data_IF_554229580772
#
_entry.id   IF_554229580772
#
_cell.length_a   1.000
_cell.length_b   1.000
_cell.length_c   1.000
_cell.angle_alpha   90.00
_cell.angle_beta   90.00
_cell.angle_gamma   90.00
#
_symmetry.space_group_name_H-M   'P 1'
#
loop_
_entity.id
_entity.type
_entity.pdbx_description
1 polymer ?
#
# COMPACT_ATOMS: atom_id res chain seq x y z
N UNK A 1 -15.67 -19.19 -3.16
CA UNK A 1 -15.86 -17.90 -3.33
C UNK A 1 -14.68 -17.58 -4.61
N UNK A 2 -15.16 -17.26 -5.80
CA UNK A 2 -14.37 -17.06 -6.53
C UNK A 2 -14.05 -15.58 -6.74
N UNK A 3 -12.71 -14.97 -5.96
CA UNK A 3 -12.36 -13.31 -6.43
C UNK A 3 -12.38 -13.59 -7.81
N UNK A 4 -13.52 -12.48 -8.20
CA UNK A 4 -13.50 -12.34 -9.76
C UNK A 4 -12.00 -11.50 -9.93
N UNK A 5 -11.21 -11.54 -10.81
CA UNK A 5 -9.90 -11.15 -11.27
C UNK A 5 -9.90 -10.03 -11.63
N UNK A 6 -11.06 -9.54 -13.05
CA UNK A 6 -11.40 -8.09 -12.88
C UNK A 6 -11.60 -7.01 -11.76
N UNK A 7 -11.80 -7.60 -10.78
CA UNK A 7 -12.23 -6.94 -9.70
C UNK A 7 -11.21 -6.49 -8.85
N UNK A 8 -10.08 -7.46 -8.77
CA UNK A 8 -8.66 -7.02 -7.79
C UNK A 8 -8.02 -6.41 -8.78
N UNK A 9 -8.22 -6.30 -10.38
CA UNK A 9 -7.18 -5.64 -10.90
C UNK A 9 -7.51 -4.27 -11.37
N UNK A 10 -9.06 -4.08 -10.99
CA UNK A 10 -9.26 -2.57 -11.67
C UNK A 10 -9.55 -1.92 -10.21
N UNK A 11 -9.58 -2.84 -8.89
CA UNK A 11 -8.99 -1.77 -7.62
C UNK A 11 -7.39 -1.43 -6.72
N UNK A 12 -6.70 -2.32 -7.50
CA UNK A 12 -4.95 -2.42 -7.41
C UNK A 12 -4.93 -1.56 -8.71
N UNK A 13 -5.34 -1.33 -9.82
CA UNK A 13 -5.25 -0.03 -10.96
C UNK A 13 -5.46 1.41 -9.99
N UNK A 14 -6.80 1.66 -9.34
CA UNK A 14 -7.20 2.56 -8.73
C UNK A 14 -5.94 3.02 -7.77
N UNK A 15 -5.57 2.43 -6.84
CA UNK A 15 -4.68 2.41 -5.66
C UNK A 15 -3.27 2.81 -6.47
N UNK A 16 -2.67 1.78 -8.20
CA UNK A 16 -1.37 2.43 -8.14
C UNK A 16 -1.74 4.00 -8.72
N UNK A 17 -2.70 4.66 -9.11
CA UNK A 17 -3.35 6.09 -9.32
C UNK A 17 -2.48 6.87 -8.08
N UNK A 18 -3.56 6.33 -6.80
CA UNK A 18 -3.27 7.00 -5.82
C UNK A 18 -1.74 7.58 -5.17
N UNK A 19 -1.03 6.26 -5.55
CA UNK A 19 0.79 6.32 -5.35
C UNK A 19 1.22 7.82 -5.53
N UNK A 20 0.91 8.59 -6.83
CA UNK A 20 1.54 9.74 -7.07
C UNK A 20 1.17 10.74 -5.55
N UNK A 21 0.13 10.70 -5.11
CA UNK A 21 -0.40 11.59 -4.20
C UNK A 21 -0.12 10.74 -2.05
N UNK A 22 -0.25 9.64 -2.20
CA UNK A 22 -0.18 8.66 -1.23
C UNK A 22 1.06 7.94 -1.31
N UNK A 23 2.28 8.23 -1.54
CA UNK A 23 3.46 7.67 -1.14
C UNK A 23 3.52 6.95 0.04
N UNK A 24 2.73 6.68 1.32
CA UNK A 24 2.81 5.84 2.50
C UNK A 24 2.19 4.81 2.06
N UNK A 25 1.82 4.35 0.79
CA UNK A 25 0.54 3.13 0.56
C UNK A 25 2.14 2.66 -0.48
N UNK A 26 2.94 3.28 -1.17
CA UNK A 26 3.36 2.71 -2.64
C UNK A 26 3.54 1.60 -2.51
N UNK A 27 4.51 1.09 -1.34
CA UNK A 27 5.64 -0.25 -1.15
C UNK A 27 4.12 -1.18 -1.52
N UNK A 28 3.46 -1.55 -0.89
CA UNK A 28 2.35 -2.39 -0.59
C UNK A 28 1.01 -2.65 -2.02
N UNK A 29 0.70 -1.17 -2.63
CA UNK A 29 0.41 -1.34 -3.45
C UNK A 29 0.89 -1.86 -5.04
N UNK A 30 2.10 -1.80 -4.83
CA UNK A 30 3.39 -2.16 -6.06
C UNK A 30 3.28 -3.65 -5.73
N UNK A 31 3.91 -4.09 -4.87
CA UNK A 31 3.61 -5.53 -4.39
C UNK A 31 2.42 -6.30 -5.00
N UNK A 32 1.04 -5.63 -4.69
CA UNK A 32 -0.53 -6.81 -5.20
C UNK A 32 -0.43 -6.43 -6.32
N UNK A 33 0.40 -5.66 -7.39
CA UNK A 33 0.02 -5.76 -8.71
C UNK A 33 1.24 -6.46 -9.08
N UNK A 34 1.61 -7.33 -8.51
CA UNK A 34 2.48 -8.29 -9.04
C UNK A 34 1.84 -9.37 -9.07
N UNK A 35 0.67 -9.76 -8.62
CA UNK A 35 -0.78 -10.83 -8.02
C UNK A 35 -1.86 -10.40 -8.96
N UNK A 36 -1.66 -9.76 -10.15
CA UNK A 36 -2.84 -9.47 -10.95
C UNK A 36 -3.44 -10.52 -11.80
N UNK A 37 -2.79 -11.16 -12.30
CA UNK A 37 -2.85 -12.90 -12.95
C UNK A 37 -3.09 -13.99 -12.28
N UNK A 38 -3.25 -13.79 -10.33
CA UNK A 38 -3.46 -14.85 -9.83
C UNK A 38 -3.94 -14.33 -8.45
N UNK A 39 -4.66 -13.41 -8.29
CA UNK A 39 -5.11 -13.23 -6.95
C UNK A 39 -5.69 -13.89 -5.95
N UNK A 40 -5.17 -14.08 -4.50
CA UNK A 40 -5.49 -14.84 -4.11
C UNK A 40 -6.48 -13.99 -2.53
N UNK A 41 -6.83 -15.07 -1.75
CA UNK A 41 -8.00 -14.15 -0.69
C UNK A 41 -7.14 -13.48 -0.11
N UNK A 42 -6.11 -13.80 -0.06
CA UNK A 42 -4.72 -12.44 1.06
C UNK A 42 -4.56 -11.40 0.34
N UNK A 43 -4.55 -11.69 -1.04
CA UNK A 43 -4.24 -10.18 -1.62
C UNK A 43 -5.44 -9.22 -1.77
N UNK A 44 -6.80 -9.96 -2.15
CA UNK A 44 -8.02 -9.43 -1.80
C UNK A 44 -7.85 -8.55 -0.80
N UNK A 45 -7.52 -9.14 0.48
CA UNK A 45 -7.92 -8.50 1.96
C UNK A 45 -6.91 -7.68 2.20
N UNK A 46 -5.59 -7.73 1.93
CA UNK A 46 -4.77 -6.67 1.87
C UNK A 46 -4.83 -5.75 0.82
N UNK A 47 -5.61 -5.83 -0.39
CA UNK A 47 -6.34 -4.23 -1.14
C UNK A 47 -7.12 -3.92 -0.21
N UNK A 48 -8.02 -4.42 0.37
CA UNK A 48 -9.09 -4.16 1.53
C UNK A 48 -8.32 -3.20 2.52
N UNK A 49 -7.74 -3.87 3.19
CA UNK A 49 -6.89 -3.21 4.41
C UNK A 49 -6.16 -1.68 3.81
N UNK A 50 -5.66 -2.07 2.78
CA UNK A 50 -4.81 -0.29 2.21
C UNK A 50 -6.78 0.74 2.24
N UNK A 51 -7.68 -0.11 1.05
CA UNK A 51 -8.72 1.14 1.26
C UNK A 51 -9.11 1.28 2.64
N UNK A 52 -9.39 0.86 3.29
CA UNK A 52 -9.94 1.05 4.75
C UNK A 52 -8.67 2.30 5.50
N UNK A 53 -7.23 1.54 5.54
CA UNK A 53 -6.41 2.74 5.87
C UNK A 53 -6.35 3.96 5.48
N UNK A 54 -6.74 3.74 3.93
CA UNK A 54 -6.96 5.21 3.09
C UNK A 54 -8.03 5.97 3.76
N UNK A 55 -9.28 5.48 4.23
CA UNK A 55 -10.43 6.41 4.89
C UNK A 55 -10.31 6.69 5.94
N UNK A 56 -9.44 6.03 6.61
CA UNK A 56 -9.23 6.59 8.13
C UNK A 56 -8.02 7.48 8.01
N UNK A 57 -7.39 7.55 7.45
CA UNK A 57 -6.11 8.57 6.84
C UNK A 57 -6.46 9.70 5.90
N UNK A 58 -7.82 9.89 5.41
CA UNK A 58 -8.02 11.25 4.36
C UNK A 58 -7.06 12.35 5.25
N UNK A 59 -6.90 12.86 6.34
CA UNK A 59 -6.86 14.15 7.17
C UNK A 59 -5.26 13.66 6.99
N UNK A 60 -4.59 12.91 6.88
CA UNK A 60 -3.36 12.72 7.58
C UNK A 60 -2.18 12.44 6.15
N UNK A 61 -1.07 12.90 6.22
CA UNK A 61 -0.60 13.12 5.19
C UNK A 61 1.22 12.66 5.59
N UNK A 62 2.13 12.75 4.81
CA UNK A 62 3.43 12.78 5.18
C UNK A 62 3.84 14.46 5.03
N UNK A 63 4.90 14.74 6.34
CA UNK A 63 5.52 15.79 6.24
C UNK A 63 6.87 15.96 5.77
N UNK A 64 7.15 16.16 5.27
CA UNK A 64 8.66 16.45 4.82
C UNK A 64 9.21 18.01 4.91
N UNK A 65 10.11 18.41 6.00
CA UNK A 65 10.23 19.36 5.94
C UNK A 65 11.83 19.76 5.52
N UNK A 66 12.10 20.94 4.98
CA UNK A 66 12.97 21.74 4.35
C UNK A 66 14.23 21.57 5.50
N UNK A 67 13.42 22.40 6.64
CA UNK A 67 14.30 22.78 7.83
C UNK A 67 15.00 21.57 8.79
N UNK A 68 14.95 20.36 7.95
CA UNK A 68 14.89 19.03 8.75
C UNK A 68 16.89 18.83 9.38
N UNK A 69 17.43 18.47 10.54
CA UNK A 69 18.51 18.31 10.24
C UNK A 69 18.67 16.98 9.96
N UNK A 70 19.95 17.04 8.79
CA UNK A 70 20.19 15.76 7.97
C UNK A 70 20.71 14.69 9.50
N UNK A 71 20.17 14.12 9.65
CA UNK A 71 20.77 12.97 11.06
C UNK A 71 19.94 11.95 10.37
N UNK A 72 20.99 11.01 10.01
CA UNK A 72 21.05 9.81 9.59
C UNK A 72 20.64 8.50 10.97
N UNK A 73 19.23 7.96 10.78
CA UNK A 73 18.88 7.47 12.15
C UNK A 73 17.69 6.10 11.31
N UNK A 74 19.15 5.06 11.19
CA UNK A 74 18.41 3.92 10.78
C UNK A 74 17.88 3.04 11.90
N UNK A 75 16.55 2.20 11.51
CA UNK A 75 15.95 1.28 12.57
C UNK A 75 15.89 0.30 11.81
N UNK A 76 16.16 -0.93 12.17
CA UNK A 76 16.13 -2.31 11.93
C UNK A 76 15.27 -2.79 12.13
N UNK A 77 14.12 -3.57 11.74
CA UNK A 77 12.85 -4.21 12.00
C UNK A 77 12.84 -5.73 11.22
N UNK A 78 13.45 -6.42 11.88
CA UNK A 78 13.54 -7.92 11.84
C UNK A 78 12.46 -8.06 12.16
N UNK A 79 11.00 -8.28 11.15
CA UNK A 79 10.08 -9.03 11.10
C UNK A 79 10.60 -10.26 10.15
N UNK A 80 10.79 -11.70 10.40
CA UNK A 80 11.09 -12.59 9.91
C UNK A 80 10.57 -13.69 10.47
N UNK A 81 9.33 -13.67 11.87
CA UNK A 81 9.45 -14.62 12.71
C UNK A 81 8.15 -15.60 12.06
N UNK A 82 8.40 -16.49 11.14
CA UNK A 82 7.80 -17.85 10.91
C UNK A 82 6.37 -18.28 10.35
#
# INVERSE_FOLDING_TARGET
MYLSQTKYRRLVSRLLYLDFTRPDITHAVHHLSEFMQQPTLNHWNAALYIVKYLKGTIKHGLFYSSQSSLQLQAYSNIDWAR
#
